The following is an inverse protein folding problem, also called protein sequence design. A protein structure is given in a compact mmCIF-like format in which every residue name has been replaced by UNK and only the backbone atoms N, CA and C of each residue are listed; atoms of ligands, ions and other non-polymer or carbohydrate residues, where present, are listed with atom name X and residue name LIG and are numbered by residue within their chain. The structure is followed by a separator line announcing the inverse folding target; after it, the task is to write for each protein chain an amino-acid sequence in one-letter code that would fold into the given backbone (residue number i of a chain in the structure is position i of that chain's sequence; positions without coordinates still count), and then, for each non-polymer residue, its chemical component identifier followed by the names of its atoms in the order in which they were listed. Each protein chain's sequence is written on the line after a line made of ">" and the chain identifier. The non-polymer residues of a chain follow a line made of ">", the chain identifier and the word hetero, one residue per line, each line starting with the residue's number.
data_IF_330089500139
#
_entry.id   IF_330089500139
#
_cell.length_a   1.000
_cell.length_b   1.000
_cell.length_c   1.000
_cell.angle_alpha   90.00
_cell.angle_beta   90.00
_cell.angle_gamma   90.00
#
_symmetry.space_group_name_H-M   'P 1'
#
loop_
_entity.id
_entity.type
_entity.pdbx_description
1 polymer ?
#
# COMPACT_ATOMS: atom_id res chain seq x y z
N UNK A 1 -7.78 -8.22 14.90
CA UNK A 1 -8.98 -7.52 14.12
C UNK A 1 -9.00 -5.86 13.52
N UNK A 2 -9.78 -5.51 12.66
CA UNK A 2 -9.48 -4.45 11.62
C UNK A 2 -10.48 -3.48 12.26
N UNK A 3 -10.39 -2.12 12.73
CA UNK A 3 -11.08 -0.95 12.72
C UNK A 3 -11.32 -0.40 11.67
N UNK A 4 -12.34 -0.09 10.99
CA UNK A 4 -12.90 0.88 10.12
C UNK A 4 -12.86 2.41 10.54
N UNK A 5 -11.92 3.31 9.75
CA UNK A 5 -12.16 4.84 10.26
C UNK A 5 -12.66 4.86 8.82
N UNK A 6 -13.60 6.17 9.57
CA UNK A 6 -14.25 7.12 8.11
C UNK A 6 -13.61 7.19 6.93
N UNK A 7 -13.92 7.51 5.85
CA UNK A 7 -12.95 7.28 4.70
C UNK A 7 -13.50 8.99 3.85
N UNK A 8 -12.88 9.63 3.56
CA UNK A 8 -12.88 10.21 1.99
C UNK A 8 -13.37 9.78 0.66
N UNK A 9 -13.97 8.84 -0.37
CA UNK A 9 -12.75 8.40 -2.12
C UNK A 9 -12.19 7.41 -1.15
N UNK A 10 -12.35 6.70 -0.44
CA UNK A 10 -11.43 5.03 -0.18
C UNK A 10 -10.21 5.92 1.15
N UNK A 11 -9.85 6.96 1.02
CA UNK A 11 -8.76 7.54 1.90
C UNK A 11 -9.33 7.80 2.97
N UNK A 12 -8.55 7.66 4.19
CA UNK A 12 -8.23 8.51 5.46
C UNK A 12 -7.56 9.22 5.59
N UNK A 13 -7.90 10.36 6.35
CA UNK A 13 -7.28 11.44 6.77
C UNK A 13 -6.47 10.74 8.22
N UNK A 14 -4.92 12.01 8.24
CA UNK A 14 -4.63 12.25 9.60
C UNK A 14 -4.97 12.26 10.35
N UNK A 15 -5.83 13.65 10.40
CA UNK A 15 -6.61 13.67 11.88
C UNK A 15 -7.50 12.45 12.21
N UNK A 16 -7.77 11.70 11.63
CA UNK A 16 -9.11 10.57 11.94
C UNK A 16 -8.41 9.60 12.56
N UNK A 17 -6.97 9.47 12.30
CA UNK A 17 -6.17 8.58 12.83
C UNK A 17 -5.73 8.81 14.32
N UNK A 18 -5.08 10.41 14.20
CA UNK A 18 -4.40 11.22 15.48
C UNK A 18 -5.88 11.14 16.39
N UNK A 19 -6.84 11.33 15.97
CA UNK A 19 -8.72 11.27 16.90
C UNK A 19 -8.35 9.66 17.18
N UNK A 20 -8.55 8.94 16.52
CA UNK A 20 -8.63 7.21 17.28
C UNK A 20 -7.60 7.05 17.88
N UNK A 21 -6.68 7.45 17.96
CA UNK A 21 -5.36 7.29 18.69
C UNK A 21 -5.47 7.76 20.19
N UNK A 22 -5.80 9.21 20.32
CA UNK A 22 -5.89 9.84 21.17
C UNK A 22 -6.74 9.63 21.97
N UNK A 23 -8.15 9.32 21.45
CA UNK A 23 -9.80 9.17 22.30
C UNK A 23 -8.86 7.26 23.03
N UNK A 24 -8.45 6.47 21.92
CA UNK A 24 -8.25 4.94 22.51
C UNK A 24 -6.87 5.35 24.01
N UNK A 25 -6.12 6.01 23.86
CA UNK A 25 -5.26 6.01 25.07
C UNK A 25 -5.78 6.98 26.12
N UNK A 26 -6.66 7.64 25.79
CA UNK A 26 -7.39 8.81 27.19
C UNK A 26 -8.63 7.93 27.89
N UNK A 27 -8.98 6.66 26.95
CA UNK A 27 -10.05 5.44 27.71
C UNK A 27 -9.18 5.10 28.57
N UNK A 28 -9.35 5.05 30.17
CA UNK A 28 -9.03 4.19 31.44
C UNK A 28 -9.07 2.78 31.03
N UNK A 29 -9.88 2.55 30.50
CA UNK A 29 -10.11 0.65 30.13
C UNK A 29 -9.46 0.42 28.69
N UNK A 30 -8.56 1.25 28.59
CA UNK A 30 -8.18 1.12 26.60
C UNK A 30 -6.85 -0.19 27.05
N UNK A 31 -6.73 -0.91 28.23
CA UNK A 31 -5.97 -1.81 28.49
C UNK A 31 -6.68 -3.50 28.15
N UNK A 32 -8.02 -3.04 28.22
CA UNK A 32 -8.80 -4.08 28.08
C UNK A 32 -9.71 -4.26 26.39
N UNK A 33 -8.92 -3.39 25.59
CA UNK A 33 -9.60 -2.90 24.11
C UNK A 33 -8.60 -3.59 23.32
N UNK A 34 -8.86 -3.88 22.11
CA UNK A 34 -7.84 -4.08 21.27
C UNK A 34 -7.26 -2.84 20.70
N UNK A 35 -5.66 -2.70 20.60
CA UNK A 35 -4.99 -1.02 20.87
C UNK A 35 -5.01 -0.88 19.31
N UNK A 36 -4.49 -0.17 18.63
CA UNK A 36 -4.07 0.46 17.53
C UNK A 36 -2.43 -0.23 17.28
N UNK A 37 -2.64 -1.30 16.46
CA UNK A 37 -1.50 -2.22 16.07
C UNK A 37 -0.33 -1.05 15.09
N UNK A 38 -1.05 -1.10 13.98
CA UNK A 38 -0.93 -0.76 12.56
C UNK A 38 -1.51 0.28 12.17
N UNK A 39 -1.40 1.40 11.24
CA UNK A 39 -2.51 1.58 9.93
C UNK A 39 -2.12 1.11 8.44
N UNK A 40 -2.89 0.80 8.16
CA UNK A 40 -3.32 0.14 6.92
C UNK A 40 -3.80 0.66 5.64
N UNK A 41 -3.03 1.18 4.52
CA UNK A 41 -3.46 2.17 3.08
C UNK A 41 -3.41 1.04 2.19
N UNK A 42 -4.49 1.27 1.00
CA UNK A 42 -4.24 0.81 -0.14
C UNK A 42 -4.12 2.35 -1.18
N UNK A 43 -3.05 1.63 -1.67
CA UNK A 43 -2.33 2.46 -2.83
C UNK A 43 -2.56 1.83 -3.81
N UNK A 44 -3.25 2.25 -5.45
CA UNK A 44 -4.28 3.11 -4.76
C UNK A 44 -5.63 2.27 -4.21
N UNK A 45 -6.77 3.25 -3.90
CA UNK A 45 -7.41 2.60 -2.92
C UNK A 45 -8.52 1.82 -4.43
N UNK A 46 -9.56 1.38 -3.81
CA UNK A 46 -10.46 0.56 -4.49
C UNK A 46 -11.18 1.08 -5.87
N UNK A 47 -11.52 2.81 -4.87
CA UNK A 47 -12.32 3.85 -5.75
C UNK A 47 -11.68 4.02 -6.96
N UNK A 48 -10.28 3.95 -6.77
CA UNK A 48 -8.96 4.73 -7.77
C UNK A 48 -8.69 5.72 -7.37
N UNK A 49 -8.93 6.27 -6.17
CA UNK A 49 -8.29 7.43 -5.69
C UNK A 49 -6.85 7.18 -4.99
N UNK A 50 -5.83 8.29 -5.46
CA UNK A 50 -4.41 8.19 -4.79
C UNK A 50 -4.31 8.97 -3.41
N UNK A 51 -3.41 8.53 -2.64
CA UNK A 51 -2.72 9.65 -1.58
C UNK A 51 -1.81 9.86 -2.26
N UNK A 52 -1.59 11.24 -1.95
CA UNK A 52 -0.76 12.41 -2.67
C UNK A 52 0.81 12.10 -1.50
N UNK A 53 1.72 12.44 -2.00
CA UNK A 53 2.97 12.12 -0.63
C UNK A 53 2.45 12.85 0.52
N UNK A 54 2.33 14.01 0.66
CA UNK A 54 2.09 14.78 1.76
C UNK A 54 0.96 14.37 2.69
N UNK A 55 -0.20 13.56 1.97
CA UNK A 55 -1.09 13.12 2.87
C UNK A 55 -0.05 11.63 3.43
N UNK A 56 0.39 10.64 2.51
CA UNK A 56 1.32 9.58 3.25
C UNK A 56 1.95 9.96 4.36
N UNK A 57 2.61 10.92 4.58
CA UNK A 57 3.63 12.15 5.01
C UNK A 57 3.06 12.20 6.69
N UNK A 58 1.68 12.71 6.18
CA UNK A 58 1.10 13.15 7.96
C UNK A 58 0.94 11.84 8.41
N UNK A 59 0.15 10.98 7.69
CA UNK A 59 -0.22 9.81 8.67
C UNK A 59 1.41 9.13 9.22
N UNK A 60 2.40 9.00 8.55
CA UNK A 60 3.44 8.14 8.46
C UNK A 60 4.04 8.90 10.50
N UNK A 61 3.76 10.82 9.84
CA UNK A 61 4.49 11.14 11.61
C UNK A 61 3.48 10.77 12.52
N UNK A 62 2.01 10.31 12.53
CA UNK A 62 1.40 10.48 13.71
C UNK A 62 1.36 8.28 14.01
N UNK A 63 2.15 7.68 12.69
CA UNK A 63 2.32 6.51 12.97
C UNK A 63 3.52 6.28 14.15
N UNK A 64 4.47 7.47 13.39
CA UNK A 64 6.11 7.12 14.47
C UNK A 64 5.17 7.85 15.96
N UNK A 65 4.39 9.48 16.10
CA UNK A 65 4.23 9.28 17.03
C UNK A 65 3.58 8.26 18.06
N UNK A 66 2.86 7.01 17.39
CA UNK A 66 1.98 6.38 18.25
C UNK A 66 2.85 4.99 18.28
N UNK A 67 4.35 4.62 18.01
CA UNK A 67 4.64 3.10 17.72
C UNK A 67 4.09 2.76 16.53
N UNK A 68 3.41 3.21 15.90
CA UNK A 68 2.89 2.13 14.91
C UNK A 68 3.50 1.80 13.57
N UNK A 69 3.51 1.10 13.06
CA UNK A 69 3.96 0.43 12.01
C UNK A 69 2.80 0.79 10.97
N UNK A 70 3.35 1.87 9.77
CA UNK A 70 2.77 1.95 8.37
C UNK A 70 2.82 1.12 7.77
N UNK A 71 1.96 0.20 7.25
CA UNK A 71 1.85 -0.94 6.20
C UNK A 71 0.70 0.25 4.98
N UNK A 72 1.38 -0.03 3.60
CA UNK A 72 0.48 0.39 2.12
C UNK A 72 0.89 -1.00 1.41
N UNK A 73 -0.68 -1.19 1.23
CA UNK A 73 -0.89 -2.57 0.29
C UNK A 73 -0.90 -1.98 -0.91
N UNK A 74 0.00 -2.35 -1.75
CA UNK A 74 -0.04 -1.43 -3.36
C UNK A 74 -0.27 -2.85 -4.36
N UNK A 75 -1.42 -3.43 -4.10
CA UNK A 75 -1.89 -4.59 -5.20
C UNK A 75 -2.36 -4.07 -6.28
N UNK A 76 -2.25 -2.52 -6.64
CA UNK A 76 -2.83 -1.66 -7.85
C UNK A 76 -1.34 -0.92 -7.96
N UNK A 77 -0.42 -0.81 -7.57
CA UNK A 77 0.66 0.20 -7.04
C UNK A 77 1.31 0.07 -8.63
N UNK A 78 1.40 -0.44 -9.71
CA UNK A 78 1.85 -0.18 -11.68
C UNK A 78 0.89 1.05 -11.44
N UNK A 79 -0.42 1.26 -11.34
CA UNK A 79 -1.89 1.77 -11.83
C UNK A 79 -1.56 3.03 -11.38
N UNK A 80 -1.18 3.50 -9.93
CA UNK A 80 -0.80 4.42 -8.79
C UNK A 80 0.58 5.08 -9.36
N UNK A 81 1.17 4.30 -9.59
CA UNK A 81 2.67 4.92 -10.56
C UNK A 81 2.71 5.46 -11.75
N UNK A 82 1.63 4.64 -12.68
CA UNK A 82 1.46 5.25 -13.68
C UNK A 82 0.62 6.46 -14.20
N UNK A 83 -0.12 6.90 -12.75
CA UNK A 83 -0.87 8.10 -13.27
C UNK A 83 -0.14 9.15 -12.87
N UNK A 84 -1.12 10.16 -13.37
CA UNK A 84 -0.08 11.59 -13.81
C UNK A 84 -0.43 12.58 -12.94
N UNK A 85 -1.61 11.76 -11.91
CA UNK A 85 -1.69 12.82 -10.88
C UNK A 85 -0.74 12.07 -9.51
N UNK A 86 -0.11 11.11 -9.22
CA UNK A 86 0.73 10.72 -8.76
C UNK A 86 2.18 11.42 -8.44
N UNK A 87 2.33 11.86 -7.36
CA UNK A 87 3.42 12.61 -6.85
C UNK A 87 4.67 12.18 -6.09
N UNK A 88 4.43 9.97 -6.13
CA UNK A 88 5.35 9.52 -5.29
C UNK A 88 5.96 8.41 -6.19
N UNK A 89 7.10 8.17 -5.97
CA UNK A 89 7.97 7.06 -6.70
C UNK A 89 7.98 5.67 -5.39
N UNK A 90 9.15 5.36 -5.55
CA UNK A 90 8.99 3.61 -4.91
C UNK A 90 9.96 3.93 -3.63
N UNK A 91 10.80 5.42 -3.48
CA UNK A 91 11.99 5.67 -2.97
C UNK A 91 11.25 6.40 -1.96
N UNK A 92 9.90 7.05 -2.35
CA UNK A 92 9.05 7.86 -1.47
C UNK A 92 8.07 7.23 -0.49
N UNK A 93 7.73 6.14 -1.10
CA UNK A 93 7.06 5.09 -0.26
C UNK A 93 7.65 4.83 0.32
N UNK A 94 9.04 3.92 0.12
CA UNK A 94 9.77 3.67 1.15
C UNK A 94 10.08 4.16 2.48
N UNK A 95 10.55 5.64 1.62
CA UNK A 95 10.73 6.48 3.32
C UNK A 95 9.39 6.79 4.01
N UNK A 96 8.72 6.58 3.76
CA UNK A 96 7.37 6.72 4.72
C UNK A 96 6.80 5.57 5.12
N UNK A 97 6.91 4.49 4.33
CA UNK A 97 6.31 3.49 5.01
C UNK A 97 7.21 2.38 6.13
N UNK A 98 6.61 1.56 6.81
CA UNK A 98 7.63 0.62 7.24
C UNK A 98 7.57 -1.21 6.39
N UNK A 99 6.36 -1.12 6.10
CA UNK A 99 6.20 -2.52 5.06
C UNK A 99 5.40 -1.80 3.59
N UNK A 100 5.95 -2.37 2.28
CA UNK A 100 4.50 -2.03 1.64
C UNK A 100 5.13 -3.80 0.78
N UNK A 101 3.85 -3.74 -0.28
CA UNK A 101 3.65 -5.10 -1.24
C UNK A 101 3.53 -4.09 -2.94
N UNK A 102 4.22 -4.56 -3.21
CA UNK A 102 4.18 -4.47 -5.34
C UNK A 102 3.21 -5.47 -5.91
N UNK A 103 2.20 -5.08 -5.97
CA UNK A 103 1.21 -5.84 -6.55
C UNK A 103 1.70 -6.41 -8.08
N UNK A 104 2.28 -7.57 -8.47
CA UNK A 104 2.47 -8.24 -9.58
C UNK A 104 1.28 -8.75 -10.34
N UNK A 105 0.54 -9.78 -9.59
CA UNK A 105 -0.28 -10.49 -10.60
C UNK A 105 -1.45 -9.13 -11.69
N UNK A 106 -1.83 -8.56 -10.84
CA UNK A 106 -2.49 -7.37 -11.81
C UNK A 106 -1.96 -6.82 -12.71
N UNK A 107 -0.36 -6.51 -12.93
CA UNK A 107 0.27 -5.86 -13.76
C UNK A 107 1.85 -6.65 -14.48
N UNK A 108 1.09 -7.80 -14.88
CA UNK A 108 1.95 -8.39 -15.74
C UNK A 108 2.62 -10.08 -15.42
N UNK A 109 2.71 -9.81 -13.86
CA UNK A 109 3.29 -11.41 -13.60
C UNK A 109 1.89 -12.51 -13.30
N UNK A 110 2.25 -13.67 -13.81
CA UNK A 110 1.69 -14.66 -13.91
C UNK A 110 1.41 -14.97 -11.91
N UNK A 111 2.17 -14.97 -11.22
CA UNK A 111 2.06 -15.40 -9.91
C UNK A 111 2.85 -14.31 -9.06
N UNK A 112 2.43 -14.46 -7.79
CA UNK A 112 2.83 -13.93 -6.73
C UNK A 112 2.87 -12.51 -6.63
N UNK A 113 3.26 -11.39 -5.39
CA UNK A 113 3.61 -10.39 -4.89
C UNK A 113 4.72 -10.11 -4.52
N UNK A 114 5.60 -8.79 -4.09
CA UNK A 114 6.99 -8.52 -3.59
C UNK A 114 6.51 -7.93 -2.30
N UNK A 115 7.04 -8.30 -1.18
CA UNK A 115 6.71 -7.80 -0.28
C UNK A 115 7.99 -7.12 0.53
N UNK A 116 8.63 -5.71 0.68
CA UNK A 116 9.19 -4.77 1.15
C UNK A 116 9.31 -4.40 2.61
N UNK A 117 9.75 -4.56 2.98
CA UNK A 117 10.13 -4.30 4.70
C UNK A 117 11.59 -2.92 4.67
N UNK A 118 10.93 -1.84 4.93
CA UNK A 118 11.93 -0.99 5.27
C UNK A 118 12.16 -1.16 6.39
N UNK A 119 11.85 -0.92 7.29
CA UNK A 119 11.54 -1.45 8.82
C UNK A 119 12.47 -2.67 9.25
N UNK A 120 13.23 -3.02 9.04
CA UNK A 120 14.20 -4.22 9.15
C UNK A 120 13.81 -4.78 10.85
N UNK A 121 13.12 -4.29 11.76
CA UNK A 121 12.73 -4.79 13.09
C UNK A 121 11.69 -5.64 13.02
N UNK A 122 10.86 -5.08 11.96
CA UNK A 122 9.55 -5.96 12.00
C UNK A 122 10.13 -7.53 11.37
N UNK A 123 11.28 -7.92 10.46
CA UNK A 123 11.59 -9.23 10.43
C UNK A 123 11.90 -10.36 10.70
N UNK A 124 12.28 -10.12 12.35
CA UNK A 124 12.40 -10.86 13.16
C UNK A 124 11.62 -12.16 12.85
N UNK A 125 13.23 -13.35 12.49
CA UNK A 125 12.41 -14.91 12.49
C UNK A 125 11.88 -14.86 11.26
N UNK A 126 12.24 -13.99 10.25
CA UNK A 126 11.02 -13.81 9.00
C UNK A 126 11.00 -14.89 8.00
N UNK A 127 12.15 -15.71 7.56
CA UNK A 127 12.44 -17.07 7.23
C UNK A 127 11.52 -18.03 7.45
N UNK A 128 11.97 -18.03 9.09
CA UNK A 128 11.22 -18.93 10.15
C UNK A 128 9.72 -19.69 9.80
N UNK A 129 9.24 -17.96 9.96
CA UNK A 129 7.70 -18.03 9.65
C UNK A 129 7.62 -18.00 8.10
N UNK A 130 7.93 -17.37 7.13
CA UNK A 130 7.66 -17.89 5.97
C UNK A 130 7.58 -19.57 5.78
N UNK A 131 8.69 -19.87 6.22
CA UNK A 131 8.83 -21.90 5.85
C UNK A 131 7.72 -22.28 6.44
N UNK A 132 7.58 -22.06 8.27
CA UNK A 132 6.50 -22.92 8.45
C UNK A 132 5.17 -22.26 8.09
N UNK A 133 4.73 -21.11 7.15
CA UNK A 133 3.31 -21.02 6.36
C UNK A 133 3.59 -21.76 5.14
N UNK A 134 4.67 -22.64 4.87
CA UNK A 134 4.96 -22.73 3.33
C UNK A 134 5.46 -21.71 2.21
N UNK A 135 5.66 -20.86 2.62
CA UNK A 135 5.86 -19.57 1.53
C UNK A 135 7.73 -19.82 1.16
N UNK A 136 8.30 -20.70 1.48
CA UNK A 136 9.57 -21.31 0.48
C UNK A 136 9.45 -22.47 -0.41
N UNK A 137 9.35 -21.84 -1.58
CA UNK A 137 9.05 -22.76 -2.16
C UNK A 137 10.51 -22.87 -3.22
N UNK A 138 10.38 -24.48 -3.50
CA UNK A 138 11.66 -25.05 -4.24
C UNK A 138 12.05 -24.47 -5.42
N UNK A 139 11.16 -23.81 -6.06
CA UNK A 139 11.39 -22.94 -7.64
C UNK A 139 11.17 -21.34 -7.45
N UNK A 140 11.21 -20.68 -6.01
CA UNK A 140 11.08 -19.85 -5.30
C UNK A 140 11.57 -18.32 -6.48
N UNK A 141 12.79 -18.69 -7.53
CA UNK A 141 13.67 -17.77 -8.08
C UNK A 141 12.55 -17.34 -9.52
N UNK A 142 11.52 -18.49 -9.77
CA UNK A 142 10.35 -18.23 -10.80
C UNK A 142 9.69 -16.43 -10.89
N UNK A 143 9.47 -16.49 -9.38
CA UNK A 143 8.69 -15.32 -8.82
C UNK A 143 9.96 -13.83 -9.05
N UNK A 144 10.93 -14.40 -8.96
CA UNK A 144 11.89 -13.42 -8.77
C UNK A 144 12.45 -12.67 -9.96
N UNK A 145 12.09 -13.77 -11.07
CA UNK A 145 12.67 -13.37 -12.08
C UNK A 145 11.54 -12.49 -13.30
N UNK A 146 10.12 -12.90 -12.67
CA UNK A 146 9.15 -11.53 -12.80
C UNK A 146 9.15 -10.40 -12.62
N UNK A 147 9.43 -10.48 -11.05
CA UNK A 147 9.96 -9.19 -10.94
C UNK A 147 11.12 -8.60 -11.29
N UNK A 148 12.41 -9.01 -11.46
CA UNK A 148 13.18 -8.45 -12.36
C UNK A 148 13.32 -8.21 -13.42
N UNK A 149 12.26 -8.83 -14.46
CA UNK A 149 11.58 -8.38 -15.85
C UNK A 149 10.80 -6.78 -15.52
N UNK A 150 9.80 -7.04 -14.85
CA UNK A 150 8.82 -5.93 -14.83
C UNK A 150 9.04 -4.46 -14.21
N UNK A 151 10.36 -4.80 -12.92
CA UNK A 151 11.25 -3.56 -13.11
C UNK A 151 12.86 -3.25 -14.01
N UNK A 152 12.84 -4.17 -14.76
CA UNK A 152 13.50 -3.82 -16.60
C UNK A 152 12.83 -2.42 -17.32
N UNK A 153 13.81 -1.40 -17.35
CA UNK A 153 13.31 -0.68 -18.26
C UNK A 153 11.61 0.34 -17.85
N UNK A 154 11.76 0.17 -16.98
CA UNK A 154 10.46 0.54 -16.03
C UNK A 154 9.01 0.19 -16.91
N UNK A 155 9.44 -1.26 -16.96
CA UNK A 155 8.19 -1.57 -17.36
C UNK A 155 7.26 -2.08 -16.73
N UNK A 156 7.38 -2.11 -14.99
CA UNK A 156 6.04 -1.91 -14.53
C UNK A 156 5.53 -0.76 -14.29
N UNK A 157 5.95 0.45 -14.23
CA UNK A 157 5.21 1.91 -14.12
C UNK A 157 4.91 2.00 -16.00
N UNK A 158 5.44 1.53 -17.62
CA UNK A 158 4.90 1.54 -17.96
C UNK A 158 3.66 0.59 -18.49
N UNK A 159 3.19 -0.25 -17.48
CA UNK A 159 1.97 -1.01 -17.93
C UNK A 159 1.09 -0.30 -17.21
N UNK A 160 1.61 -0.47 -15.92
CA UNK A 160 0.55 0.67 -15.27
C UNK A 160 0.10 2.14 -15.74
N UNK A 161 0.77 2.57 -16.20
CA UNK A 161 0.14 4.02 -17.41
C UNK A 161 -0.80 3.49 -18.52
N UNK A 162 -0.28 2.57 -19.16
CA UNK A 162 -0.69 1.89 -19.88
C UNK A 162 -2.60 1.70 -19.72
N UNK A 163 -2.56 0.96 -18.79
CA UNK A 163 -4.14 0.73 -17.76
C UNK A 163 -4.73 2.08 -17.46
N UNK A 164 -4.11 3.06 -16.75
CA UNK A 164 -4.37 4.25 -16.41
C UNK A 164 -4.94 4.91 -17.70
N UNK A 165 -4.34 5.03 -19.04
CA UNK A 165 -4.45 5.72 -20.16
C UNK A 165 -5.88 4.74 -21.01
N UNK A 166 -5.88 3.51 -20.45
CA UNK A 166 -7.26 3.24 -20.90
C UNK A 166 -8.71 2.98 -20.27
N UNK A 167 -8.24 3.67 -19.01
CA UNK A 167 -9.69 3.72 -17.65
C UNK A 167 -9.86 5.36 -18.41
N UNK A 168 -9.21 6.39 -18.41
CA UNK A 168 -9.00 7.29 -18.81
C UNK A 168 -10.10 8.08 -20.02
N UNK A 169 -9.54 7.04 -20.83
CA UNK A 169 -10.61 6.93 -22.68
C UNK A 169 -11.76 6.31 -22.25
N UNK A 170 -12.10 5.18 -21.16
CA UNK A 170 -13.59 5.13 -20.89
C UNK A 170 -13.98 6.13 -20.10
N UNK A 171 -13.58 6.62 -19.28
CA UNK A 171 -14.19 7.63 -18.21
C UNK A 171 -14.47 8.69 -18.68
N UNK A 172 -14.01 9.08 -20.08
CA UNK A 172 -14.19 10.38 -20.45
C UNK A 172 -15.33 9.99 -22.09
N UNK A 173 -15.28 9.19 -22.18
CA UNK A 173 -16.63 8.45 -23.28
C UNK A 173 -17.69 8.67 -22.35
N UNK A 174 -17.97 7.76 -21.35
CA UNK A 174 -18.94 8.09 -20.16
C UNK A 174 -19.46 9.01 -20.07
N UNK A 175 -18.73 10.24 -19.78
CA UNK A 175 -18.73 11.58 -18.73
C UNK A 175 -19.59 12.09 -20.21
N UNK A 176 -19.20 12.08 -21.63
CA UNK A 176 -19.96 12.63 -22.90
C UNK A 176 -20.90 12.25 -23.33
N UNK A 177 -21.50 10.90 -22.71
CA UNK A 177 -22.74 10.17 -22.27
C UNK A 177 -23.63 10.81 -21.45
N UNK A 178 -23.38 11.41 -20.71
CA UNK A 178 -24.09 11.90 -19.35
C UNK A 178 -23.91 10.91 -18.17
N UNK A 179 -23.32 9.88 -18.15
CA UNK A 179 -22.81 8.86 -16.87
C UNK A 179 -22.26 9.40 -16.09
#
# INVERSE_FOLDING_TARGET
>A
KVIGLKSKNGKIDADAVRKFCSEFYADVNHEHMVYPGMVYLSQPTEYGSIYLKKEIESISEICKEYNMPLFIDGARLAYALGSCECDTDLADIAGLCDVFYIGGTKCGALIGEAIVFTNKGLCKHFFTNIKLFGGVLAKGRLLGIQFDTLFTDNLYKRLGKSGVDAAMKIKKALLQKGY
#
